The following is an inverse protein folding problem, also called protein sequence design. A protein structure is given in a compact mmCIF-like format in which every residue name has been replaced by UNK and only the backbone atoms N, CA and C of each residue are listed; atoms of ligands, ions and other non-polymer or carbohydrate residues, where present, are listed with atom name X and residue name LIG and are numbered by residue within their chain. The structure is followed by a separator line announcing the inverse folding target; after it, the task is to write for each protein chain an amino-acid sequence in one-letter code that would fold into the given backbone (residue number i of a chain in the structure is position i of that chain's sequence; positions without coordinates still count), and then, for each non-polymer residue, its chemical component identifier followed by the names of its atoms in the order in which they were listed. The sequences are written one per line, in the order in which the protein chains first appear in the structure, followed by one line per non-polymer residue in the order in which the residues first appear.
data_IF_002007227148
#
_entry.id   IF_002007227148
#
_cell.length_a   1.000
_cell.length_b   1.000
_cell.length_c   1.000
_cell.angle_alpha   90.00
_cell.angle_beta   90.00
_cell.angle_gamma   90.00
#
_symmetry.space_group_name_H-M   'P 1'
#
loop_
_entity.id
_entity.type
_entity.pdbx_description
1 polymer ?
#
# COMPACT_ATOMS: atom_id res chain seq x y z
N UNK A 1 -49.35 -31.41 -51.09
CA UNK A 1 -48.77 -30.30 -51.52
C UNK A 1 -48.20 -29.98 -50.76
N UNK A 2 -46.33 -30.40 -51.16
CA UNK A 2 -45.88 -29.62 -50.68
C UNK A 2 -45.18 -28.50 -50.68
N UNK A 3 -45.04 -27.99 -49.53
CA UNK A 3 -44.75 -25.77 -49.70
C UNK A 3 -43.49 -26.13 -50.31
N UNK A 4 -43.37 -24.78 -51.17
CA UNK A 4 -42.70 -24.01 -51.51
C UNK A 4 -41.37 -24.23 -51.07
N UNK A 5 -41.20 -24.05 -49.47
CA UNK A 5 -40.02 -23.80 -48.69
C UNK A 5 -39.48 -25.29 -48.55
N UNK A 6 -40.18 -26.71 -48.72
CA UNK A 6 -39.54 -27.90 -48.44
C UNK A 6 -38.84 -27.98 -49.67
N UNK A 7 -39.70 -27.75 -51.01
CA UNK A 7 -39.11 -28.50 -51.91
C UNK A 7 -37.76 -27.43 -51.83
N UNK A 8 -37.23 -26.31 -52.08
CA UNK A 8 -36.32 -25.47 -51.64
C UNK A 8 -34.97 -25.83 -50.53
N UNK A 9 -35.57 -26.38 -49.56
CA UNK A 9 -34.77 -27.00 -48.25
C UNK A 9 -34.38 -28.41 -48.57
N UNK A 10 -35.00 -29.58 -49.72
CA UNK A 10 -34.87 -30.08 -50.47
C UNK A 10 -33.47 -30.52 -51.36
N UNK A 11 -33.72 -29.09 -52.26
CA UNK A 11 -32.74 -28.65 -53.37
C UNK A 11 -31.51 -28.43 -52.81
N UNK A 12 -31.76 -27.71 -51.64
CA UNK A 12 -30.37 -27.04 -50.79
C UNK A 12 -29.45 -27.93 -50.31
N UNK A 13 -29.98 -29.12 -49.33
CA UNK A 13 -29.87 -30.42 -48.87
C UNK A 13 -28.78 -31.28 -49.80
N UNK A 14 -29.10 -31.53 -51.43
CA UNK A 14 -28.86 -32.10 -52.30
C UNK A 14 -27.48 -31.21 -52.80
N UNK A 15 -27.01 -30.44 -52.45
CA UNK A 15 -26.15 -29.87 -53.41
C UNK A 15 -24.31 -29.73 -52.84
N UNK A 16 -23.71 -29.63 -53.43
CA UNK A 16 -22.58 -29.96 -52.91
C UNK A 16 -22.15 -28.77 -51.73
N UNK A 17 -20.97 -28.71 -50.86
CA UNK A 17 -20.56 -28.05 -49.69
C UNK A 17 -20.30 -26.60 -50.31
N UNK A 18 -19.35 -26.21 -51.43
CA UNK A 18 -18.99 -25.21 -51.84
C UNK A 18 -20.04 -24.32 -52.71
N UNK A 19 -21.01 -24.96 -53.37
CA UNK A 19 -22.33 -24.69 -53.88
C UNK A 19 -23.03 -23.98 -52.73
N UNK A 20 -23.56 -24.53 -51.57
CA UNK A 20 -24.36 -24.11 -50.80
C UNK A 20 -23.62 -22.73 -50.14
N UNK A 21 -22.44 -22.94 -49.45
CA UNK A 21 -21.62 -21.86 -49.33
C UNK A 21 -22.07 -20.13 -50.49
N UNK A 22 -22.00 -20.81 -51.74
CA UNK A 22 -21.69 -19.66 -52.69
C UNK A 22 -22.96 -18.92 -52.47
N UNK A 23 -24.13 -19.66 -52.81
CA UNK A 23 -25.31 -19.58 -52.88
C UNK A 23 -26.00 -18.61 -51.68
N UNK A 24 -25.72 -19.18 -50.71
CA UNK A 24 -25.71 -18.63 -48.91
C UNK A 24 -25.07 -17.16 -49.53
N UNK A 25 -23.42 -17.04 -49.25
CA UNK A 25 -23.01 -15.93 -50.07
C UNK A 25 -23.88 -14.76 -50.63
N UNK A 26 -24.13 -15.59 -52.25
CA UNK A 26 -25.63 -14.72 -52.83
C UNK A 26 -26.42 -13.98 -52.16
N UNK A 27 -27.28 -14.98 -51.91
CA UNK A 27 -27.79 -14.75 -50.65
C UNK A 27 -27.86 -13.64 -49.67
N UNK A 28 -27.07 -14.16 -48.98
CA UNK A 28 -26.51 -12.26 -47.91
C UNK A 28 -26.57 -11.58 -48.40
N UNK A 29 -25.88 -11.15 -49.59
CA UNK A 29 -25.49 -10.23 -50.21
C UNK A 29 -26.81 -9.29 -50.92
N UNK A 30 -27.47 -10.23 -50.71
CA UNK A 30 -28.90 -9.86 -51.53
C UNK A 30 -30.46 -9.21 -50.55
N UNK A 31 -29.68 -9.37 -49.47
CA UNK A 31 -30.55 -9.48 -47.71
C UNK A 31 -30.75 -8.13 -47.59
N UNK A 32 -31.79 -7.42 -46.61
CA UNK A 32 -31.94 -5.85 -46.42
C UNK A 32 -31.50 -6.16 -44.87
N UNK A 33 -30.73 -4.67 -44.92
CA UNK A 33 -30.47 -4.92 -43.13
C UNK A 33 -31.33 -5.72 -41.85
N UNK A 34 -32.62 -5.57 -42.03
CA UNK A 34 -33.72 -6.01 -41.15
C UNK A 34 -33.61 -7.41 -40.81
N UNK A 35 -33.49 -7.58 -42.41
CA UNK A 35 -33.53 -9.07 -42.58
C UNK A 35 -32.07 -10.19 -41.72
N UNK A 36 -31.27 -9.06 -42.41
CA UNK A 36 -29.96 -9.65 -41.50
C UNK A 36 -30.13 -9.48 -40.07
N UNK A 37 -30.58 -8.80 -39.47
CA UNK A 37 -31.02 -8.67 -38.06
C UNK A 37 -31.09 -9.77 -37.45
N UNK A 38 -32.60 -10.21 -38.27
CA UNK A 38 -33.66 -11.35 -37.79
C UNK A 38 -32.77 -12.29 -38.16
N UNK A 39 -31.91 -12.91 -38.88
CA UNK A 39 -31.01 -14.04 -39.10
C UNK A 39 -29.88 -13.97 -38.45
N UNK A 40 -29.61 -12.95 -38.12
CA UNK A 40 -28.18 -12.52 -36.84
C UNK A 40 -28.93 -13.48 -35.63
N UNK A 41 -30.37 -12.72 -35.95
CA UNK A 41 -30.90 -12.83 -34.18
C UNK A 41 -30.96 -14.73 -34.20
N UNK A 42 -31.28 -15.08 -35.21
CA UNK A 42 -31.69 -16.41 -35.14
C UNK A 42 -30.17 -17.61 -35.15
N UNK A 43 -29.46 -17.07 -35.74
CA UNK A 43 -28.01 -17.40 -35.64
C UNK A 43 -27.06 -17.40 -34.70
N UNK A 44 -27.63 -16.43 -34.22
CA UNK A 44 -26.25 -15.98 -33.08
C UNK A 44 -26.07 -16.86 -31.67
N UNK A 45 -27.30 -17.99 -31.63
CA UNK A 45 -26.88 -18.94 -30.84
C UNK A 45 -25.61 -19.93 -31.26
N UNK A 46 -25.90 -20.50 -33.06
CA UNK A 46 -24.98 -21.00 -33.79
C UNK A 46 -23.57 -20.80 -33.91
N UNK A 47 -23.77 -19.29 -34.27
CA UNK A 47 -22.21 -18.60 -34.20
C UNK A 47 -21.87 -17.95 -32.63
N UNK A 48 -22.14 -18.22 -31.73
CA UNK A 48 -21.34 -18.25 -30.11
C UNK A 48 -20.59 -19.19 -30.34
N UNK A 49 -19.77 -19.35 -31.41
CA UNK A 49 -18.52 -20.22 -31.76
C UNK A 49 -17.73 -19.58 -30.62
N UNK A 50 -17.45 -20.43 -29.50
CA UNK A 50 -16.18 -20.57 -28.69
C UNK A 50 -14.77 -19.93 -29.50
N UNK A 51 -14.57 -18.49 -29.22
CA UNK A 51 -13.09 -17.89 -30.00
C UNK A 51 -12.06 -18.34 -29.58
N UNK A 52 -11.71 -18.72 -28.23
CA UNK A 52 -10.70 -19.07 -27.77
C UNK A 52 -9.64 -20.19 -28.06
N UNK A 53 -10.37 -21.54 -28.97
CA UNK A 53 -9.82 -22.85 -29.89
C UNK A 53 -9.13 -22.24 -31.05
N UNK A 54 -10.19 -21.27 -31.68
CA UNK A 54 -10.02 -20.66 -33.18
C UNK A 54 -8.88 -19.69 -33.30
N UNK A 55 -8.71 -18.34 -32.01
CA UNK A 55 -7.62 -17.43 -32.73
C UNK A 55 -6.35 -17.73 -31.81
N UNK A 56 -5.19 -17.04 -33.05
CA UNK A 56 -3.86 -17.45 -32.28
C UNK A 56 -3.94 -17.14 -30.55
N UNK A 57 -2.67 -17.45 -30.05
CA UNK A 57 -2.42 -17.28 -28.44
C UNK A 57 -2.12 -16.04 -28.11
N UNK A 58 -1.61 -14.81 -29.12
CA UNK A 58 -1.33 -13.86 -29.07
C UNK A 58 -2.23 -12.61 -28.52
N UNK A 59 -3.22 -12.54 -29.57
CA UNK A 59 -4.61 -12.14 -29.91
C UNK A 59 -5.65 -12.16 -28.74
N UNK A 60 -5.25 -13.35 -28.18
CA UNK A 60 -5.80 -14.00 -27.08
C UNK A 60 -5.60 -13.33 -25.91
N UNK A 61 -4.42 -13.33 -25.43
CA UNK A 61 -3.64 -13.40 -24.31
C UNK A 61 -3.93 -11.07 -24.15
N UNK A 62 -3.61 -10.35 -25.44
CA UNK A 62 -4.13 -9.53 -25.56
C UNK A 62 -5.40 -8.97 -25.05
N UNK A 63 -6.57 -9.59 -25.45
CA UNK A 63 -8.03 -9.62 -25.05
C UNK A 63 -8.03 -9.52 -23.34
N UNK A 64 -7.07 -10.96 -23.05
CA UNK A 64 -7.44 -10.87 -21.60
C UNK A 64 -7.04 -10.47 -20.93
N UNK A 65 -5.78 -9.51 -21.66
CA UNK A 65 -5.21 -8.20 -20.79
C UNK A 65 -5.96 -7.30 -20.24
N UNK A 66 -7.04 -6.97 -21.12
CA UNK A 66 -7.88 -6.15 -20.78
C UNK A 66 -8.99 -6.57 -19.36
N UNK A 67 -9.32 -7.74 -19.24
CA UNK A 67 -10.01 -8.32 -18.40
C UNK A 67 -9.48 -7.74 -17.11
N UNK A 68 -10.24 -7.68 -15.79
CA UNK A 68 -10.09 -8.07 -14.08
C UNK A 68 -9.56 -9.19 -13.83
N UNK A 69 -9.01 -9.08 -12.54
CA UNK A 69 -8.87 -10.50 -12.18
C UNK A 69 -9.86 -11.34 -12.05
N UNK A 70 -10.91 -10.11 -11.44
CA UNK A 70 -11.94 -11.46 -11.27
C UNK A 70 -12.95 -11.89 -12.34
N UNK A 71 -12.57 -11.47 -13.31
CA UNK A 71 -13.20 -11.28 -14.80
C UNK A 71 -12.36 -12.82 -15.43
N UNK A 72 -10.99 -12.55 -15.58
CA UNK A 72 -10.21 -13.79 -15.50
C UNK A 72 -10.11 -15.28 -14.94
N UNK A 73 -10.78 -15.14 -13.50
CA UNK A 73 -11.09 -16.26 -12.63
C UNK A 73 -12.54 -16.71 -12.94
N UNK A 74 -13.37 -16.11 -13.86
CA UNK A 74 -14.53 -16.53 -14.09
C UNK A 74 -14.25 -17.12 -15.40
N UNK A 75 -13.53 -16.38 -16.22
CA UNK A 75 -12.90 -16.71 -17.61
C UNK A 75 -12.51 -18.69 -17.37
N UNK A 76 -11.39 -18.63 -16.62
CA UNK A 76 -10.58 -19.99 -16.28
C UNK A 76 -11.70 -20.67 -16.09
N UNK A 77 -13.27 -20.37 -15.47
CA UNK A 77 -14.14 -21.70 -15.13
C UNK A 77 -15.36 -22.64 -16.67
N UNK A 78 -14.86 -21.25 -17.56
CA UNK A 78 -15.78 -21.83 -18.66
C UNK A 78 -15.16 -23.28 -19.62
N UNK A 79 -13.96 -23.43 -19.82
CA UNK A 79 -14.07 -24.69 -20.24
C UNK A 79 -12.28 -24.68 -19.98
N UNK A 80 -11.97 -25.79 -20.55
CA UNK A 80 -10.34 -26.34 -20.11
C UNK A 80 -9.17 -25.18 -21.00
N UNK A 81 -9.74 -25.52 -21.89
CA UNK A 81 -8.60 -24.21 -23.30
C UNK A 81 -9.12 -22.93 -22.17
N UNK A 82 -10.07 -22.27 -22.30
CA UNK A 82 -10.04 -21.29 -21.50
C UNK A 82 -9.36 -21.08 -20.15
N UNK A 83 -9.23 -22.24 -19.40
CA UNK A 83 -8.35 -22.26 -18.15
C UNK A 83 -6.73 -22.01 -18.55
N UNK A 84 -6.32 -22.69 -19.76
CA UNK A 84 -5.15 -22.66 -20.14
C UNK A 84 -4.91 -21.75 -20.39
N UNK A 85 -5.35 -20.57 -21.61
CA UNK A 85 -5.26 -19.54 -22.02
C UNK A 85 -4.88 -18.33 -20.79
N UNK A 86 -6.50 -18.52 -20.15
CA UNK A 86 -6.46 -17.64 -18.58
C UNK A 86 -5.27 -17.78 -17.79
N UNK A 87 -5.07 -18.61 -17.75
CA UNK A 87 -3.55 -19.32 -16.58
C UNK A 87 -2.42 -18.68 -17.29
N UNK A 88 -2.13 -18.07 -18.43
CA UNK A 88 -0.84 -17.91 -18.58
C UNK A 88 -0.13 -17.21 -17.50
N UNK A 89 1.06 -16.94 -17.69
CA UNK A 89 1.80 -16.41 -16.57
C UNK A 89 2.57 -15.18 -17.17
N UNK A 90 2.30 -14.37 -17.98
CA UNK A 90 2.47 -13.49 -18.80
C UNK A 90 1.46 -12.44 -18.41
N UNK A 91 0.36 -12.58 -18.70
CA UNK A 91 -0.67 -11.84 -18.24
C UNK A 91 -0.78 -11.48 -16.44
N UNK A 92 -0.68 -12.61 -16.18
CA UNK A 92 -0.57 -12.38 -14.78
C UNK A 92 0.37 -11.41 -13.88
N UNK A 93 1.80 -12.28 -14.98
CA UNK A 93 2.45 -10.79 -14.03
C UNK A 93 2.73 -9.29 -14.42
N UNK A 94 1.96 -9.24 -15.89
CA UNK A 94 1.32 -7.87 -16.29
C UNK A 94 0.64 -6.98 -15.36
N UNK A 95 -0.48 -7.98 -15.16
CA UNK A 95 -1.88 -7.85 -14.02
C UNK A 95 -0.73 -7.46 -11.77
N UNK A 96 0.35 -8.07 -11.98
CA UNK A 96 0.86 -7.99 -10.38
C UNK A 96 1.49 -6.89 -10.75
N UNK A 97 2.11 -6.45 -11.99
CA UNK A 97 3.41 -5.64 -11.84
C UNK A 97 2.71 -4.28 -12.17
N UNK A 98 1.37 -3.86 -12.37
CA UNK A 98 0.79 -2.74 -12.34
C UNK A 98 0.19 -2.42 -11.16
N UNK A 99 -0.08 -3.35 -10.29
CA UNK A 99 -0.58 -3.24 -8.83
C UNK A 99 0.48 -3.35 -7.89
N UNK A 100 1.66 -3.42 -8.11
CA UNK A 100 3.17 -3.61 -7.63
C UNK A 100 2.93 -4.97 -6.58
N UNK A 101 2.17 -6.07 -7.27
CA UNK A 101 2.15 -7.28 -6.41
C UNK A 101 2.96 -8.54 -6.56
N UNK A 102 4.28 -7.83 -7.25
CA UNK A 102 5.02 -9.33 -7.64
C UNK A 102 5.77 -10.21 -6.99
N UNK A 103 6.29 -9.06 -5.55
CA UNK A 103 6.66 -9.35 -4.56
C UNK A 103 5.67 -10.25 -3.63
N UNK A 104 4.49 -10.12 -4.05
CA UNK A 104 3.67 -9.71 -2.38
C UNK A 104 3.39 -11.28 -1.86
N UNK A 105 3.90 -11.29 -0.37
CA UNK A 105 4.07 -12.85 0.08
C UNK A 105 5.26 -13.61 0.40
N UNK A 106 6.04 -12.96 -0.98
CA UNK A 106 7.57 -13.75 -0.49
C UNK A 106 8.27 -13.86 0.48
N UNK A 107 7.98 -13.11 1.77
CA UNK A 107 8.45 -13.63 3.03
C UNK A 107 7.94 -14.23 3.74
N UNK A 108 6.76 -15.01 3.88
CA UNK A 108 6.43 -16.09 5.39
C UNK A 108 5.57 -17.05 4.28
N UNK A 109 4.90 -17.37 3.79
CA UNK A 109 4.65 -19.06 2.91
C UNK A 109 5.70 -19.90 2.24
N UNK A 110 6.08 -20.56 3.43
CA UNK A 110 6.39 -21.62 1.74
C UNK A 110 4.56 -22.62 2.08
N UNK A 111 4.76 -22.77 1.19
CA UNK A 111 3.00 -23.47 1.04
C UNK A 111 3.25 -24.64 1.77
N UNK A 112 2.39 -24.47 3.31
CA UNK A 112 1.84 -25.79 3.54
C UNK A 112 1.37 -26.22 2.94
N UNK A 113 1.96 -27.91 2.09
CA UNK A 113 1.41 -28.68 1.81
C UNK A 113 0.08 -29.28 2.28
N UNK A 114 -0.91 -28.58 2.33
CA UNK A 114 -2.10 -29.20 3.13
C UNK A 114 -2.29 -30.75 2.60
N UNK A 115 -1.64 -31.59 2.07
CA UNK A 115 -1.76 -32.70 1.59
C UNK A 115 -2.29 -33.33 2.99
N UNK A 116 -3.44 -33.70 3.61
CA UNK A 116 -3.96 -34.92 4.39
C UNK A 116 -3.88 -35.82 3.29
N UNK A 117 -3.20 -36.87 4.28
CA UNK A 117 -2.87 -38.46 3.64
C UNK A 117 -3.74 -39.11 3.26
N UNK A 118 -4.60 -39.11 3.11
CA UNK A 118 -5.91 -39.76 2.37
C UNK A 118 -6.27 -39.64 0.75
N UNK A 119 -5.74 -40.62 0.03
CA UNK A 119 -5.88 -40.60 -1.70
C UNK A 119 -7.48 -40.43 -1.86
N UNK A 120 -7.83 -38.80 -1.67
CA UNK A 120 -8.78 -38.72 -2.92
C UNK A 120 -8.56 -38.33 -4.40
N UNK A 121 -8.81 -39.24 -4.83
CA UNK A 121 -8.96 -39.45 -6.64
C UNK A 121 -9.36 -38.15 -7.31
N UNK A 122 -9.17 -36.80 -6.95
CA UNK A 122 -9.61 -35.71 -7.66
C UNK A 122 -9.40 -35.88 -8.59
N UNK A 123 -10.01 -35.37 -9.86
CA UNK A 123 -9.98 -35.34 -11.23
C UNK A 123 -8.56 -34.53 -11.31
N UNK A 124 -7.66 -34.50 -12.80
CA UNK A 124 -6.39 -34.06 -13.17
C UNK A 124 -6.61 -32.24 -12.91
N UNK A 125 -6.49 -32.29 -11.68
CA UNK A 125 -6.23 -30.89 -11.57
C UNK A 125 -4.77 -30.12 -11.49
N UNK A 126 -4.74 -29.70 -12.62
CA UNK A 126 -3.50 -29.03 -12.72
C UNK A 126 -2.72 -28.58 -11.84
N UNK A 127 -2.19 -28.86 -10.93
CA UNK A 127 -1.43 -28.49 -9.73
C UNK A 127 -0.45 -27.17 -10.09
N UNK A 128 -1.49 -26.03 -9.38
CA UNK A 128 -0.84 -25.03 -9.34
C UNK A 128 0.51 -24.66 -8.91
N UNK A 129 1.01 -25.32 -8.24
CA UNK A 129 2.28 -25.18 -7.44
C UNK A 129 4.19 -25.26 -8.63
N UNK A 130 3.71 -24.97 -9.84
CA UNK A 130 4.93 -24.91 -10.82
C UNK A 130 4.99 -23.07 -10.16
N UNK A 131 6.51 -22.85 -10.80
CA UNK A 131 6.92 -21.66 -10.50
C UNK A 131 6.64 -20.70 -11.65
N UNK A 132 5.57 -20.68 -12.34
CA UNK A 132 4.12 -20.34 -13.46
C UNK A 132 3.36 -19.65 -12.90
N UNK A 133 2.94 -20.51 -11.56
CA UNK A 133 1.77 -19.97 -11.11
C UNK A 133 1.88 -18.64 -9.86
N UNK A 134 2.99 -18.50 -9.34
CA UNK A 134 3.53 -17.20 -8.44
C UNK A 134 2.57 -16.43 -8.39
N UNK A 135 2.45 -15.84 -9.86
CA UNK A 135 1.59 -14.48 -9.84
C UNK A 135 -0.06 -14.74 -10.05
N UNK A 136 -0.49 -15.65 -10.02
CA UNK A 136 -1.81 -15.89 -9.91
C UNK A 136 -2.39 -16.17 -8.39
N UNK A 137 -1.20 -16.69 -7.68
CA UNK A 137 -1.29 -17.37 -6.46
C UNK A 137 -1.44 -15.90 -5.67
N UNK A 138 0.27 -14.47 -6.03
CA UNK A 138 -0.09 -13.71 -5.37
C UNK A 138 -1.23 -12.74 -5.29
N UNK A 139 -2.02 -12.75 -6.70
CA UNK A 139 -3.21 -11.74 -6.86
C UNK A 139 -4.57 -12.22 -5.94
N UNK A 140 -4.41 -13.60 -5.90
CA UNK A 140 -5.72 -14.34 -4.66
C UNK A 140 -5.29 -13.74 -3.91
N UNK A 141 -3.99 -14.16 -3.55
CA UNK A 141 -3.94 -13.91 -2.16
C UNK A 141 -4.23 -12.49 -1.22
N UNK A 142 -3.88 -11.64 -2.39
CA UNK A 142 -4.10 -9.96 -1.89
C UNK A 142 -5.62 -9.81 -1.85
N UNK A 143 -6.03 -10.34 -3.39
CA UNK A 143 -7.95 -9.98 -2.68
C UNK A 143 -8.43 -10.87 -1.75
N UNK A 144 -8.37 -12.21 -1.48
CA UNK A 144 -8.79 -13.13 -0.27
C UNK A 144 -8.00 -11.98 1.05
N UNK A 145 -7.50 -11.59 1.24
CA UNK A 145 -6.53 -10.69 2.35
C UNK A 145 -7.61 -9.29 2.10
N UNK A 146 -7.71 -8.57 1.17
CA UNK A 146 -8.91 -7.52 0.84
C UNK A 146 -10.23 -7.90 1.20
N UNK A 147 -10.80 -8.94 0.65
CA UNK A 147 -12.33 -9.55 0.96
C UNK A 147 -12.16 -9.94 2.67
N UNK A 148 -11.24 -10.53 3.37
CA UNK A 148 -11.12 -10.87 5.11
C UNK A 148 -11.16 -9.54 5.57
N UNK A 149 -10.49 -8.53 5.39
CA UNK A 149 -10.83 -7.00 6.10
C UNK A 149 -12.36 -6.68 6.12
N UNK A 150 -12.45 -6.63 4.66
CA UNK A 150 -13.90 -6.22 4.60
C UNK A 150 -14.91 -6.75 4.95
N UNK A 151 -14.85 -8.16 5.23
CA UNK A 151 -15.99 -8.88 5.92
C UNK A 151 -15.51 -9.33 7.55
N UNK A 152 -14.62 -8.66 7.84
CA UNK A 152 -14.22 -9.04 9.18
C UNK A 152 -13.73 -10.56 9.85
N UNK A 153 -13.33 -11.05 8.46
CA UNK A 153 -13.10 -12.52 8.58
C UNK A 153 -11.31 -12.26 8.92
N UNK A 154 -10.99 -12.40 10.07
CA UNK A 154 -9.86 -11.84 10.54
C UNK A 154 -9.79 -12.56 12.24
N UNK A 155 -8.76 -13.30 12.83
CA UNK A 155 -8.52 -13.26 14.17
C UNK A 155 -7.85 -12.00 14.83
N UNK A 156 -8.56 -11.79 15.73
CA UNK A 156 -8.12 -10.50 16.78
C UNK A 156 -6.97 -11.80 17.32
N UNK A 157 -6.18 -11.04 17.82
CA UNK A 157 -4.73 -11.62 18.72
C UNK A 157 -5.42 -11.21 19.89
N UNK A 158 -5.39 -12.43 21.20
CA UNK A 158 -5.11 -11.64 22.37
C UNK A 158 -4.09 -10.52 22.90
N UNK A 159 -5.26 -9.47 23.99
CA UNK A 159 -4.36 -8.32 24.76
C UNK A 159 -2.84 -7.91 24.42
N UNK A 160 -2.01 -8.02 24.10
CA UNK A 160 -0.56 -7.68 24.65
C UNK A 160 -0.34 -7.29 26.15
N UNK A 161 -0.40 -7.55 27.07
CA UNK A 161 -0.40 -6.80 28.54
C UNK A 161 1.03 -6.75 28.83
N UNK A 162 1.34 -5.42 28.71
CA UNK A 162 2.93 -4.99 29.53
C UNK A 162 2.78 -3.93 30.72
N UNK A 163 2.28 -3.21 29.62
CA UNK A 163 3.20 -1.27 29.70
C UNK A 163 2.29 -1.20 31.14
N UNK A 164 2.56 -0.55 31.70
CA UNK A 164 2.11 0.05 33.44
C UNK A 164 1.50 1.44 33.35
N UNK A 165 1.65 2.01 32.25
CA UNK A 165 0.99 3.39 32.06
C UNK A 165 0.43 3.65 30.40
N UNK A 166 0.36 4.49 30.05
CA UNK A 166 -0.01 4.71 28.54
C UNK A 166 0.83 4.66 27.80
N UNK A 167 1.02 3.89 26.48
CA UNK A 167 1.68 3.96 25.69
C UNK A 167 1.67 5.18 24.47
N UNK A 168 3.09 5.94 24.61
CA UNK A 168 3.36 7.36 24.42
C UNK A 168 3.15 7.04 22.36
N UNK A 169 3.96 5.94 22.29
CA UNK A 169 4.25 5.48 20.70
C UNK A 169 4.55 4.18 20.51
N UNK A 170 4.03 3.77 19.57
CA UNK A 170 4.50 2.20 18.59
C UNK A 170 5.14 2.53 17.21
N UNK A 171 6.05 1.58 17.28
CA UNK A 171 6.55 1.06 15.51
C UNK A 171 6.54 -0.12 15.34
N UNK A 172 6.69 -0.25 14.05
CA UNK A 172 6.46 -1.78 13.70
C UNK A 172 7.32 -1.80 12.34
N UNK A 173 8.26 -3.32 12.38
CA UNK A 173 8.83 -4.07 11.15
C UNK A 173 8.67 -4.79 11.25
N UNK A 174 8.09 -5.65 10.34
CA UNK A 174 8.18 -6.99 9.80
C UNK A 174 7.33 -7.92 10.45
N UNK A 175 7.39 -8.86 11.56
CA UNK A 175 6.66 -9.48 12.90
C UNK A 175 7.22 -8.68 14.37
N UNK A 176 7.85 -7.57 13.78
CA UNK A 176 8.21 -6.74 15.26
C UNK A 176 7.54 -5.64 15.96
N UNK A 177 6.89 -5.60 16.91
CA UNK A 177 6.39 -3.91 17.28
C UNK A 177 7.28 -3.70 18.50
N UNK A 178 7.42 -2.62 18.49
CA UNK A 178 8.10 -1.73 19.51
C UNK A 178 6.89 -1.09 20.12
N UNK A 179 6.74 -0.77 21.38
CA UNK A 179 6.26 0.19 22.17
C UNK A 179 6.89 0.75 23.11
N UNK A 180 6.44 1.85 23.12
CA UNK A 180 7.36 2.84 24.05
C UNK A 180 6.23 3.64 25.05
N UNK A 181 6.24 3.91 26.40
CA UNK A 181 5.42 4.37 27.35
C UNK A 181 6.23 5.08 28.03
N UNK A 182 4.77 5.97 28.89
CA UNK A 182 5.40 6.95 29.74
C UNK A 182 5.78 5.95 31.45
N UNK A 183 5.40 4.77 31.44
CA UNK A 183 6.34 4.19 32.58
C UNK A 183 7.79 4.06 32.18
N UNK A 184 8.19 4.71 31.45
CA UNK A 184 10.32 4.47 30.87
C UNK A 184 10.50 2.90 30.30
N UNK A 185 9.81 2.34 30.12
CA UNK A 185 9.97 1.36 29.37
C UNK A 185 9.76 1.21 27.52
N UNK A 186 10.55 0.64 26.94
CA UNK A 186 10.54 -0.19 25.58
C UNK A 186 10.42 -1.26 25.34
N UNK A 187 9.54 -2.12 25.17
CA UNK A 187 9.26 -3.67 24.75
C UNK A 187 9.17 -3.61 23.68
N UNK A 188 9.92 -4.74 23.32
CA UNK A 188 9.82 -5.25 21.61
C UNK A 188 8.86 -6.85 21.63
N UNK A 189 7.65 -7.15 21.07
CA UNK A 189 6.96 -7.85 20.93
C UNK A 189 6.65 -8.72 19.42
N UNK A 190 6.89 -9.88 19.68
CA UNK A 190 6.71 -10.35 18.57
C UNK A 190 5.62 -10.84 18.12
N UNK A 191 4.94 -10.26 16.55
CA UNK A 191 3.64 -10.06 16.37
C UNK A 191 2.81 -11.37 16.09
N UNK A 192 4.07 -12.66 16.13
CA UNK A 192 2.97 -14.50 15.39
C UNK A 192 2.92 -14.77 16.58
N UNK A 193 3.54 -14.61 17.58
CA UNK A 193 3.46 -15.25 18.93
C UNK A 193 2.13 -14.32 20.35
N UNK A 194 2.61 -13.19 20.27
CA UNK A 194 2.13 -11.85 20.94
C UNK A 194 2.61 -11.90 22.10
N UNK A 195 4.20 -12.55 21.99
CA UNK A 195 4.87 -12.55 23.41
C UNK A 195 6.32 -11.38 23.61
N UNK A 196 6.61 -11.13 24.83
CA UNK A 196 7.34 -10.05 24.85
C UNK A 196 8.82 -10.67 24.54
N UNK A 197 9.89 -10.24 23.99
CA UNK A 197 10.96 -10.20 22.90
C UNK A 197 11.88 -10.04 24.66
N UNK A 198 11.89 -8.90 24.30
CA UNK A 198 13.44 -7.72 24.93
C UNK A 198 11.90 -6.37 25.96
N UNK A 199 13.01 -6.62 27.22
CA UNK A 199 12.24 -5.51 27.97
C UNK A 199 13.04 -4.25 27.96
N UNK A 200 13.71 -2.97 27.40
CA UNK A 200 14.44 -2.18 27.97
C UNK A 200 14.27 -0.90 29.36
N UNK A 201 14.74 -1.12 30.14
CA UNK A 201 14.52 -0.25 31.21
C UNK A 201 15.68 0.98 31.34
N UNK A 202 16.33 1.32 30.20
CA UNK A 202 17.64 2.65 30.59
C UNK A 202 16.91 3.78 30.45
N UNK A 203 15.81 3.71 29.91
CA UNK A 203 15.28 5.05 30.38
C UNK A 203 14.73 5.92 31.58
N UNK A 204 15.22 7.37 31.71
CA UNK A 204 15.18 8.15 33.23
C UNK A 204 13.74 8.91 33.41
N UNK A 205 12.98 8.98 32.26
CA UNK A 205 11.53 9.39 32.07
C UNK A 205 10.46 8.80 30.87
N UNK A 206 9.67 9.69 30.77
CA UNK A 206 9.21 9.13 29.69
C UNK A 206 9.72 8.78 28.36
N UNK A 207 9.55 7.44 27.79
CA UNK A 207 9.49 7.07 26.30
C UNK A 207 8.59 8.09 25.40
N UNK A 208 9.17 9.29 24.59
CA UNK A 208 8.36 9.63 23.42
C UNK A 208 8.19 9.01 22.06
N UNK A 209 9.07 8.22 21.45
CA UNK A 209 9.12 8.19 20.62
C UNK A 209 9.91 6.98 20.35
N UNK A 210 9.77 6.26 19.26
CA UNK A 210 10.61 4.95 19.13
C UNK A 210 10.65 4.61 17.50
N UNK A 211 11.21 4.10 17.21
CA UNK A 211 11.72 3.95 15.72
C UNK A 211 12.63 2.38 15.26
N UNK A 212 11.60 1.64 14.37
CA UNK A 212 12.57 0.28 13.95
C UNK A 212 13.08 0.30 12.37
N UNK A 213 14.71 0.02 12.14
CA UNK A 213 15.00 -0.01 10.61
C UNK A 213 16.28 -1.14 11.24
N UNK A 214 16.24 -1.66 9.99
CA UNK A 214 17.39 -2.51 9.61
C UNK A 214 18.03 -3.20 10.93
N UNK A 215 17.36 -3.78 12.03
CA UNK A 215 17.76 -4.77 13.06
C UNK A 215 18.00 -3.69 14.23
N UNK A 216 17.65 -2.57 13.93
CA UNK A 216 18.29 -1.23 15.12
C UNK A 216 16.82 -0.63 15.54
N UNK A 217 16.87 -0.93 16.49
CA UNK A 217 15.64 0.29 17.35
C UNK A 217 16.27 1.81 18.02
N UNK A 218 15.51 2.76 17.79
CA UNK A 218 16.01 4.02 18.34
C UNK A 218 14.44 4.03 19.42
N UNK A 219 14.99 4.44 20.67
CA UNK A 219 14.07 5.56 21.25
C UNK A 219 14.60 6.65 22.30
N UNK A 220 13.27 8.18 21.79
CA UNK A 220 13.91 9.02 22.45
C UNK A 220 12.79 9.02 23.13
N UNK A 221 13.20 9.77 24.65
CA UNK A 221 13.21 9.92 25.90
C UNK A 221 12.32 11.38 26.39
N UNK A 222 11.90 11.60 26.96
CA UNK A 222 11.92 12.90 27.71
C UNK A 222 13.38 13.63 28.23
N UNK A 223 13.99 12.54 28.67
CA UNK A 223 15.38 12.44 29.17
C UNK A 223 16.56 13.62 28.47
N UNK A 224 15.60 13.26 27.08
CA UNK A 224 17.07 14.09 26.41
C UNK A 224 17.90 13.21 25.65
N UNK A 225 17.72 12.29 25.73
CA UNK A 225 18.74 11.09 25.45
C UNK A 225 18.08 10.25 24.19
N UNK A 226 18.68 9.73 22.99
CA UNK A 226 18.11 9.15 22.24
C UNK A 226 19.01 7.71 22.57
N UNK A 227 18.27 6.29 22.93
CA UNK A 227 19.17 5.49 23.11
C UNK A 227 19.03 4.64 21.60
N UNK A 228 20.01 3.50 21.42
CA UNK A 228 20.47 2.49 20.57
C UNK A 228 20.55 1.39 20.73
N UNK A 229 19.44 0.34 20.30
CA UNK A 229 19.52 -1.40 20.81
C UNK A 229 19.49 -1.99 19.54
N UNK A 230 20.01 -3.13 20.20
CA UNK A 230 20.00 -3.97 18.94
C UNK A 230 18.86 -5.16 18.77
N UNK A 231 18.14 -5.26 17.84
CA UNK A 231 16.81 -5.94 18.12
C UNK A 231 17.03 -7.63 18.58
N UNK A 232 18.16 -8.13 17.78
CA UNK A 232 18.37 -9.42 18.11
C UNK A 232 18.98 -10.31 19.11
N UNK A 233 19.81 -9.35 20.01
CA UNK A 233 20.40 -9.36 20.93
C UNK A 233 19.78 -8.58 22.13
N UNK A 234 19.15 -7.83 21.57
CA UNK A 234 18.45 -7.06 23.30
C UNK A 234 19.50 -6.33 24.27
N UNK A 235 20.47 -5.69 23.36
CA UNK A 235 21.54 -4.96 23.61
C UNK A 235 21.08 -3.34 23.58
N UNK A 236 21.47 -2.78 24.37
CA UNK A 236 21.72 -1.03 23.94
C UNK A 236 23.17 -1.18 23.41
N UNK A 237 22.91 -0.71 22.31
CA UNK A 237 24.98 -0.84 21.29
C UNK A 237 25.32 1.03 21.66
N UNK A 238 24.37 1.83 22.43
CA UNK A 238 24.89 3.27 22.33
C UNK A 238 23.88 4.35 22.73
N UNK A 239 24.43 5.75 23.03
CA UNK A 239 23.59 6.47 23.23
C UNK A 239 23.66 7.96 22.44
N UNK A 240 22.77 8.69 21.98
CA UNK A 240 22.93 9.97 20.87
C UNK A 240 22.66 10.67 21.89
N UNK A 241 23.49 12.00 22.27
CA UNK A 241 23.77 12.92 23.28
C UNK A 241 24.41 13.75 23.21
N UNK A 242 23.92 15.40 23.06
CA UNK A 242 24.46 16.55 22.66
C UNK A 242 25.35 16.76 24.62
N UNK A 243 26.67 16.61 24.63
CA UNK A 243 27.10 17.01 25.89
C UNK A 243 27.35 18.50 25.70
N UNK A 244 27.15 19.86 24.92
CA UNK A 244 27.12 20.54 25.11
C UNK A 244 26.24 21.38 24.82
N UNK A 245 25.24 21.23 24.82
CA UNK A 245 23.59 21.54 25.42
C UNK A 245 23.17 21.21 26.55
N UNK A 246 22.00 22.24 26.56
CA UNK A 246 20.97 21.88 27.49
C UNK A 246 20.48 20.69 27.49
N UNK A 247 19.83 19.57 28.39
CA UNK A 247 18.93 18.49 28.02
C UNK A 247 18.04 18.40 27.88
N UNK A 248 17.17 18.58 26.72
CA UNK A 248 16.04 18.98 26.38
C UNK A 248 15.37 17.99 25.71
N UNK A 249 13.77 17.71 26.05
CA UNK A 249 13.66 16.35 25.80
C UNK A 249 13.23 16.16 24.48
N UNK A 250 13.50 14.83 24.16
CA UNK A 250 12.93 14.17 22.39
C UNK A 250 11.67 14.12 22.63
N UNK A 251 10.67 14.70 21.46
CA UNK A 251 9.25 14.38 21.14
C UNK A 251 9.23 13.17 20.03
N UNK A 252 9.84 14.14 18.70
CA UNK A 252 10.03 13.19 17.52
C UNK A 252 11.27 12.64 17.24
N UNK A 253 10.86 11.57 16.43
CA UNK A 253 12.29 10.68 15.89
C UNK A 253 11.84 9.87 14.83
N UNK A 254 13.07 10.06 13.63
CA UNK A 254 12.65 9.52 12.73
C UNK A 254 14.36 8.60 12.18
N UNK A 255 14.32 7.91 11.37
CA UNK A 255 15.62 6.98 11.43
C UNK A 255 15.41 6.57 9.91
N UNK A 256 16.62 6.94 8.89
CA UNK A 256 16.99 5.89 7.82
C UNK A 256 17.91 4.80 8.03
N UNK A 257 18.72 4.34 9.06
CA UNK A 257 19.37 2.90 9.38
C UNK A 257 21.10 3.60 9.30
N UNK A 258 21.29 4.61 8.66
CA UNK A 258 22.43 5.38 9.25
C UNK A 258 22.43 7.00 10.05
N UNK A 259 21.40 7.74 9.36
CA UNK A 259 21.21 9.29 10.41
C UNK A 259 20.05 8.89 11.26
N UNK A 260 19.66 9.53 12.62
CA UNK A 260 19.15 9.75 13.14
C UNK A 260 18.18 11.19 13.33
N UNK A 261 17.32 11.80 13.13
CA UNK A 261 17.08 13.18 12.96
C UNK A 261 15.72 13.28 13.97
N UNK A 262 16.23 14.41 15.07
CA UNK A 262 15.51 14.42 16.38
C UNK A 262 14.51 15.84 16.12
N UNK A 263 13.13 16.05 16.78
CA UNK A 263 12.98 17.27 17.47
C UNK A 263 12.58 16.83 18.75
N UNK A 264 13.32 18.50 19.43
CA UNK A 264 13.53 18.38 20.73
C UNK A 264 11.87 19.75 21.36
N UNK A 265 12.40 19.65 22.85
CA UNK A 265 11.35 20.45 23.31
C UNK A 265 11.74 22.02 23.20
N UNK A 266 13.34 21.97 22.83
CA UNK A 266 13.67 23.51 22.91
C UNK A 266 13.78 24.28 21.16
N UNK A 267 12.91 23.31 20.45
CA UNK A 267 12.51 24.05 19.33
C UNK A 267 13.28 23.41 18.34
N UNK A 268 14.22 22.61 18.50
CA UNK A 268 15.58 22.57 17.35
C UNK A 268 15.33 21.29 17.17
N UNK A 269 15.85 21.32 16.08
CA UNK A 269 15.89 19.75 15.18
C UNK A 269 17.32 19.23 15.38
N UNK A 270 17.40 17.95 15.43
CA UNK A 270 19.37 17.70 15.35
C UNK A 270 19.41 16.61 14.41
N UNK A 271 20.41 16.80 13.82
CA UNK A 271 20.90 15.03 13.09
C UNK A 271 21.78 14.72 13.16
N UNK A 272 21.68 13.07 13.28
CA UNK A 272 23.08 12.40 14.26
C UNK A 272 23.45 11.02 13.68
N UNK A 273 24.76 11.08 13.45
CA UNK A 273 25.17 9.93 12.95
C UNK A 273 25.24 8.63 13.47
N UNK A 274 24.39 7.89 13.69
CA UNK A 274 23.68 6.55 14.05
C UNK A 274 25.11 5.33 15.03
N UNK A 275 25.93 5.45 13.79
CA UNK A 275 27.19 4.91 13.70
C UNK A 275 28.27 5.60 14.82
N UNK A 276 28.55 6.27 14.82
CA UNK A 276 29.35 7.40 15.10
C UNK A 276 29.09 7.72 16.38
N UNK A 277 27.25 8.11 17.02
CA UNK A 277 26.76 8.93 18.05
C UNK A 277 27.27 10.41 18.10
N UNK A 278 28.01 10.81 16.93
CA UNK A 278 27.40 12.66 16.87
C UNK A 278 26.39 12.75 16.47
N UNK A 279 26.30 14.21 17.10
CA UNK A 279 25.48 15.22 16.32
C UNK A 279 26.05 16.20 15.45
N UNK A 280 25.65 15.99 13.84
CA UNK A 280 26.34 16.43 12.64
C UNK A 280 25.91 17.92 12.49
N UNK A 281 24.20 18.33 12.60
CA UNK A 281 23.63 19.54 12.65
C UNK A 281 22.81 19.66 13.60
N UNK A 282 22.87 20.89 14.12
CA UNK A 282 21.48 21.56 14.99
C UNK A 282 20.88 22.53 14.99
N UNK A 283 19.57 21.75 13.83
CA UNK A 283 18.54 23.19 13.08
C UNK A 283 18.39 23.83 13.49
N UNK A 284 18.13 24.91 13.51
CA UNK A 284 17.67 26.43 15.09
C UNK A 284 16.74 27.26 13.22
N UNK A 285 15.58 27.53 13.79
CA UNK A 285 14.26 28.60 13.41
C UNK A 285 12.97 28.31 13.29
N UNK A 286 12.61 27.43 14.08
CA UNK A 286 11.13 27.08 14.58
C UNK A 286 11.59 28.34 16.22
N UNK A 287 10.11 28.70 16.40
CA UNK A 287 9.94 30.05 17.34
C UNK A 287 9.29 29.93 18.38
N UNK A 288 8.85 28.24 18.06
CA UNK A 288 7.79 27.62 18.73
C UNK A 288 7.73 26.26 18.57
N UNK A 289 6.30 25.24 19.54
CA UNK A 289 7.28 24.11 19.94
C UNK A 289 6.81 23.41 18.87
N UNK A 290 7.74 22.11 18.35
CA UNK A 290 7.32 21.54 17.17
C UNK A 290 6.22 20.40 17.29
N UNK A 291 5.29 20.62 16.32
CA UNK A 291 4.03 19.67 16.64
C UNK A 291 4.29 18.17 16.09
N UNK A 292 4.88 17.95 14.93
CA UNK A 292 5.16 17.06 14.23
C UNK A 292 6.30 17.05 13.55
N UNK A 293 6.48 15.77 12.92
CA UNK A 293 8.13 15.68 11.80
C UNK A 293 8.16 14.69 11.17
N UNK A 294 8.11 14.83 9.97
CA UNK A 294 8.16 13.46 8.94
C UNK A 294 9.55 13.29 8.37
N UNK A 295 10.11 12.27 7.82
CA UNK A 295 10.94 12.48 7.04
C UNK A 295 11.03 11.74 5.49
N UNK A 296 11.27 12.35 4.44
CA UNK A 296 11.35 11.31 3.28
C UNK A 296 12.52 11.81 2.41
N UNK A 297 13.29 10.93 1.98
CA UNK A 297 15.12 10.54 1.89
C UNK A 297 15.75 11.42 2.12
N UNK A 298 15.87 12.28 1.84
CA UNK A 298 17.11 13.70 2.12
C UNK A 298 16.34 14.75 2.83
N UNK A 299 14.82 14.71 2.88
CA UNK A 299 14.73 15.94 3.47
C UNK A 299 13.69 15.27 4.93
N UNK A 300 13.63 16.82 5.67
CA UNK A 300 12.89 16.58 7.30
C UNK A 300 11.61 17.59 6.86
N UNK A 301 10.71 17.22 7.48
CA UNK A 301 9.41 18.26 7.06
C UNK A 301 8.91 18.35 8.74
N UNK A 302 9.30 19.47 9.24
CA UNK A 302 8.84 20.03 10.36
C UNK A 302 7.68 21.09 10.41
N UNK A 303 6.62 20.50 11.42
CA UNK A 303 5.34 21.35 11.61
C UNK A 303 5.79 21.77 13.14
N UNK A 304 5.13 23.04 13.15
CA UNK A 304 5.24 23.88 14.53
C UNK A 304 3.77 24.97 15.05
N UNK A 305 4.00 25.11 16.29
CA UNK A 305 3.13 25.60 16.81
C UNK A 305 3.45 27.43 16.63
N UNK A 306 4.68 27.71 15.35
CA UNK A 306 4.88 28.90 15.06
C UNK A 306 3.76 29.26 13.75
N UNK A 307 2.82 28.34 13.43
CA UNK A 307 2.48 28.55 12.45
C UNK A 307 2.90 28.16 10.57
N UNK A 308 4.00 27.79 10.80
CA UNK A 308 5.19 27.13 10.33
C UNK A 308 5.57 26.16 9.53
N UNK A 309 5.80 25.65 8.34
CA UNK A 309 6.33 24.31 8.34
C UNK A 309 7.54 24.45 7.65
N UNK A 310 8.50 23.88 8.44
CA UNK A 310 10.18 23.77 7.50
C UNK A 310 10.26 22.75 7.11
N UNK A 311 10.91 22.76 5.80
CA UNK A 311 11.85 21.80 5.17
C UNK A 311 13.11 21.54 4.97
N UNK A 312 14.05 21.37 6.21
CA UNK A 312 15.25 20.54 6.02
C UNK A 312 15.81 19.59 5.64
N UNK A 313 16.94 20.22 4.91
CA UNK A 313 18.00 19.03 3.87
C UNK A 313 18.65 18.75 5.15
N UNK A 314 19.15 17.23 5.12
CA UNK A 314 19.99 16.52 5.78
C UNK A 314 21.08 16.04 5.64
N UNK A 315 21.31 16.46 4.61
CA UNK A 315 22.97 16.25 4.04
C UNK A 315 23.42 17.67 4.22
N UNK A 316 22.82 18.93 3.86
CA UNK A 316 23.38 20.28 4.71
C UNK A 316 23.46 20.71 5.87
N UNK A 317 21.88 20.27 6.85
CA UNK A 317 21.90 20.41 7.81
C UNK A 317 20.90 22.10 7.30
N UNK A 318 20.22 22.67 6.47
CA UNK A 318 19.64 24.11 5.73
C UNK A 318 18.52 23.79 6.10
N UNK A 319 17.76 25.19 6.31
CA UNK A 319 16.37 25.07 5.65
C UNK A 319 16.20 25.26 4.42
N UNK A 320 15.50 24.46 3.67
CA UNK A 320 15.53 24.53 1.97
C UNK A 320 13.95 25.39 2.22
N UNK A 321 13.08 25.30 2.75
CA UNK A 321 11.92 25.72 2.67
C UNK A 321 11.16 26.45 3.88
N UNK A 322 10.67 27.41 4.15
CA UNK A 322 9.80 27.75 5.29
C UNK A 322 8.74 27.80 5.10
N UNK A 323 7.52 26.97 4.71
CA UNK A 323 6.33 26.96 3.95
C UNK A 323 5.26 28.60 5.02
N UNK A 324 4.92 29.22 4.98
CA UNK A 324 3.97 30.14 5.63
C UNK A 324 2.71 30.51 5.29
N UNK A 325 1.83 29.82 5.47
CA UNK A 325 0.32 30.57 5.20
C UNK A 325 -1.10 29.25 5.82
N UNK A 326 -0.40 28.67 6.82
CA UNK A 326 -1.77 28.51 8.01
C UNK A 326 -1.50 29.88 8.67
N UNK A 327 -2.45 29.77 9.59
CA UNK A 327 -3.19 30.99 10.35
C UNK A 327 -3.17 31.00 12.02
N UNK A 328 -3.08 29.05 12.15
CA UNK A 328 -3.27 28.55 13.12
C UNK A 328 -1.70 27.40 13.29
N UNK A 329 -1.53 26.60 14.51
CA UNK A 329 -0.78 25.67 14.46
C UNK A 329 -0.83 24.49 13.47
N UNK A 330 0.34 24.17 13.18
CA UNK A 330 0.35 23.18 12.32
C UNK A 330 0.19 21.69 12.90
N UNK A 331 -0.83 20.94 13.21
CA UNK A 331 -0.32 19.67 13.85
C UNK A 331 0.22 18.57 13.01
N UNK A 332 0.12 18.30 11.78
CA UNK A 332 0.33 17.09 11.09
C UNK A 332 1.01 17.49 10.08
N UNK A 333 1.69 17.07 9.11
CA UNK A 333 2.47 16.50 8.10
C UNK A 333 2.84 15.18 7.36
N UNK A 334 2.69 15.34 6.07
CA UNK A 334 2.97 13.92 5.17
C UNK A 334 3.77 14.47 4.41
N UNK A 335 4.84 13.86 3.60
CA UNK A 335 5.69 14.22 3.05
C UNK A 335 5.67 13.33 1.53
N UNK A 336 6.06 13.70 0.21
CA UNK A 336 6.87 12.65 -0.61
C UNK A 336 7.74 13.80 -1.39
N UNK A 337 8.15 13.05 -2.76
CA UNK A 337 9.28 13.51 -3.66
C UNK A 337 8.60 15.21 -4.24
N UNK A 338 7.28 14.69 -4.32
CA UNK A 338 6.55 16.36 -4.98
C UNK A 338 5.39 17.12 -4.38
N UNK A 339 5.50 16.56 -3.16
CA UNK A 339 4.16 17.39 -2.00
C UNK A 339 4.41 17.35 -1.12
N UNK A 340 4.47 18.53 -0.22
CA UNK A 340 3.87 18.29 1.10
C UNK A 340 2.88 18.85 1.39
N UNK A 341 1.73 17.97 2.21
CA UNK A 341 0.59 17.76 2.77
C UNK A 341 0.37 18.31 4.72
N UNK A 342 0.11 19.42 4.79
CA UNK A 342 -0.50 19.77 6.47
C UNK A 342 -1.67 19.66 6.37
N UNK A 343 -2.29 20.00 8.05
CA UNK A 343 -2.63 20.22 8.43
C UNK A 343 -2.89 20.81 9.58
N UNK A 344 -3.37 22.04 9.61
CA UNK A 344 -3.26 22.68 10.99
C UNK A 344 -4.91 22.84 12.15
N UNK A 345 -4.17 23.33 12.79
CA UNK A 345 -5.62 23.85 13.62
C UNK A 345 -6.51 25.52 12.75
N UNK A 346 -6.04 25.69 11.94
CA UNK A 346 -7.06 26.43 11.24
C UNK A 346 -8.20 26.10 10.03
N UNK A 347 -8.07 24.74 10.58
CA UNK A 347 -9.43 24.43 9.74
C UNK A 347 -9.22 23.04 8.19
N UNK A 348 -7.74 23.58 8.07
CA UNK A 348 -7.79 23.68 6.65
C UNK A 348 -6.22 23.19 6.28
N UNK A 349 -6.03 22.07 5.67
CA UNK A 349 -5.31 21.40 4.71
C UNK A 349 -4.83 21.64 3.46
N UNK A 350 -3.32 21.85 3.50
CA UNK A 350 -2.47 22.60 2.48
C UNK A 350 -1.68 21.83 1.38
N UNK A 351 -1.73 21.64 0.33
CA UNK A 351 -0.78 20.81 0.18
C UNK A 351 0.21 21.96 -0.93
N UNK A 352 1.22 21.53 -0.50
CA UNK A 352 2.61 22.36 -0.65
C UNK A 352 3.46 21.98 -1.88
N UNK A 353 4.13 21.99 -2.72
CA UNK A 353 4.98 22.12 -4.05
C UNK A 353 6.65 21.55 -3.26
N UNK A 354 6.91 20.66 -3.26
CA UNK A 354 8.47 20.90 -2.34
C UNK A 354 9.70 21.31 -3.29
N UNK A 355 9.32 21.72 -5.02
CA UNK A 355 10.22 22.34 -5.84
C UNK A 355 10.47 23.59 -5.23
N UNK A 356 9.45 24.52 -5.14
CA UNK A 356 9.77 25.58 -4.75
C UNK A 356 8.74 26.41 -3.87
N UNK A 357 8.21 25.19 -2.75
CA UNK A 357 7.85 26.19 -1.32
C UNK A 357 6.26 26.65 -1.74
N UNK A 358 5.89 26.78 -2.88
CA UNK A 358 4.74 27.83 -2.95
C UNK A 358 3.17 26.05 -2.54
N UNK A 359 2.49 27.57 -1.94
CA UNK A 359 0.90 25.96 -1.64
C UNK A 359 0.53 26.42 -2.80
N UNK A 360 0.38 25.06 -3.37
CA UNK A 360 -0.82 24.37 -4.56
C UNK A 360 -1.93 24.45 -4.39
N UNK A 361 -2.93 23.94 -3.30
CA UNK A 361 -3.62 23.80 -2.57
C UNK A 361 -4.25 24.33 -1.41
N UNK A 362 -5.26 24.80 -1.23
CA UNK A 362 -5.45 25.32 0.05
C UNK A 362 -7.15 24.54 0.08
N UNK A 363 -7.15 23.44 1.02
CA UNK A 363 -8.24 22.30 1.08
C UNK A 363 -8.80 22.82 2.34
N UNK A 364 -10.43 23.50 1.78
CA UNK A 364 -11.50 23.67 3.25
C UNK A 364 -12.50 22.60 3.00
N UNK A 365 -12.99 22.50 4.22
CA UNK A 365 -13.70 22.05 4.83
C UNK A 365 -14.13 20.88 6.43
N UNK A 366 -12.74 21.08 6.74
CA UNK A 366 -13.06 20.61 8.49
C UNK A 366 -13.87 21.36 8.64
N UNK A 367 -14.57 21.66 9.88
CA UNK A 367 -14.92 22.25 10.90
C UNK A 367 -14.06 22.87 12.40
N UNK A 368 -13.07 22.02 12.40
CA UNK A 368 -12.26 21.59 13.63
C UNK A 368 -10.94 20.95 13.55
N UNK A 369 -10.04 21.31 14.14
CA UNK A 369 -8.71 20.86 14.43
C UNK A 369 -8.10 19.72 13.27
N UNK A 370 -7.10 19.53 12.62
CA UNK A 370 -6.78 18.81 11.77
C UNK A 370 -5.65 17.70 12.28
N UNK A 371 -5.38 17.02 13.26
CA UNK A 371 -4.73 15.93 13.96
C UNK A 371 -4.13 15.07 12.84
N UNK A 372 -4.43 14.35 11.75
CA UNK A 372 -3.94 13.78 10.95
C UNK A 372 -3.77 13.56 9.22
N UNK A 373 -2.62 13.54 8.54
CA UNK A 373 -2.60 13.52 7.44
C UNK A 373 -2.30 12.19 7.04
N UNK A 374 -2.81 11.26 5.66
CA UNK A 374 -1.95 10.62 4.96
C UNK A 374 -2.25 11.25 4.20
N UNK A 375 -1.43 10.81 2.86
CA UNK A 375 -0.89 10.74 1.78
C UNK A 375 -0.43 10.20 0.79
N UNK A 376 -1.03 9.26 -0.23
CA UNK A 376 -0.81 8.50 -1.05
C UNK A 376 -0.42 8.96 -2.38
N UNK A 377 -0.14 7.96 -3.80
CA UNK A 377 0.18 8.89 -5.11
C UNK A 377 -1.22 9.72 -5.68
N UNK A 378 -2.24 9.57 -5.23
CA UNK A 378 -3.32 9.68 -5.72
C UNK A 378 -4.55 10.69 -4.70
N UNK A 379 -4.82 10.10 -3.07
CA UNK A 379 -5.70 10.53 -2.24
C UNK A 379 -4.73 11.13 -1.21
N UNK A 380 -5.48 12.25 -0.89
CA UNK A 380 -4.95 12.21 0.59
C UNK A 380 -6.19 12.15 1.20
N UNK A 381 -5.84 11.47 2.87
CA UNK A 381 -7.22 11.28 4.08
C UNK A 381 -6.44 12.35 4.88
N UNK A 382 -7.55 13.13 5.51
CA UNK A 382 -7.53 14.22 6.49
C UNK A 382 -8.49 13.40 7.66
N UNK A 383 -8.04 13.49 8.90
CA UNK A 383 -8.62 13.30 9.71
C UNK A 383 -8.90 14.26 11.37
N UNK A 384 -9.81 15.22 11.50
CA UNK A 384 -10.20 16.19 12.40
C UNK A 384 -10.81 15.99 13.70
N UNK A 385 -10.38 16.87 14.87
CA UNK A 385 -11.52 17.07 15.70
C UNK A 385 -13.20 17.06 15.50
N UNK A 386 -13.46 17.16 14.54
CA UNK A 386 -14.63 17.35 13.89
C UNK A 386 -15.58 15.94 13.88
N UNK A 387 -14.59 14.81 14.18
CA UNK A 387 -14.75 13.58 14.27
C UNK A 387 -15.65 12.51 12.89
N UNK A 388 -14.98 13.88 11.65
CA UNK A 388 -14.90 13.48 9.89
C UNK A 388 -13.54 13.03 9.77
N UNK A 389 -13.36 11.87 8.88
CA UNK A 389 -12.19 11.55 7.83
C UNK A 389 -12.69 11.74 6.48
N UNK A 390 -11.82 12.83 5.66
CA UNK A 390 -12.09 12.95 4.91
C UNK A 390 -11.01 12.62 3.56
N UNK A 391 -11.68 12.56 2.33
CA UNK A 391 -10.50 11.77 1.55
C UNK A 391 -10.90 12.49 0.46
N UNK A 392 -9.74 13.32 -0.47
CA UNK A 392 -9.59 13.80 -2.07
C UNK A 392 -8.57 13.53 -2.50
N UNK A 393 -8.87 13.24 -3.79
CA UNK A 393 -7.91 12.94 -4.85
C UNK A 393 -7.17 14.19 -5.57
N UNK A 394 -6.44 14.45 -5.87
CA UNK A 394 -5.08 15.12 -6.03
C UNK A 394 -5.34 16.22 -7.70
#
# INVERSE_FOLDING_TARGET
METDEEMIIGRFTKMERAEQDELLRKLLLKCKPRQLQMLYGDTRQLLAVDFVPFIPREIVDRIFSYLTPQELSRASCCSGQWRERANSSSLWKALCRRRSWLHFGEGSCQPQELFSSTPVTLAPMTVLTSPTFTPIINTCKANHLQKNWATGRYVVMPPMRGHKDRISCVDCAGNIVASGSDDHLVVLWDVSTGDKLHVFSHHNDAVTCVKIKNNLLLSGCADGVIRIYNISTGKCLGQLLDEHQAKSGVRFLCFDGTKAISGHDDKTVRIWAVLTGRCLYVMTGHTDDIASMVCFGKYAVTTSWDETVKVWDTESGVCAHTLIGHTEVVHCAHANDQYVVTGGGDNVVKVWLMGNGLCSQTLVGHTDDVYCVGFNAEIIASGSADSSVRDMEL
#
